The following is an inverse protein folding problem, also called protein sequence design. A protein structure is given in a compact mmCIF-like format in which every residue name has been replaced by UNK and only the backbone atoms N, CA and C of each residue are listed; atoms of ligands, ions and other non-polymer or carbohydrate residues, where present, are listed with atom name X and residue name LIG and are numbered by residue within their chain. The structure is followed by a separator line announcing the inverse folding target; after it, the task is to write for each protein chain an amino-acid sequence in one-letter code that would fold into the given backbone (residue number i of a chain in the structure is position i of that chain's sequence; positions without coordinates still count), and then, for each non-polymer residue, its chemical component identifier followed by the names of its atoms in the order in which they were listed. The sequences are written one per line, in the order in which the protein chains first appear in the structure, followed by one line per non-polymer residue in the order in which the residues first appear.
data_IF_287093665376
#
_entry.id   IF_287093665376
#
_cell.length_a   1.000
_cell.length_b   1.000
_cell.length_c   1.000
_cell.angle_alpha   90.00
_cell.angle_beta   90.00
_cell.angle_gamma   90.00
#
_symmetry.space_group_name_H-M   'P 1'
#
loop_
_entity.id
_entity.type
_entity.pdbx_description
1 polymer ?
#
# COMPACT_ATOMS: atom_id res chain seq x y z
N UNK A 1 38.24 18.94 -13.82
CA UNK A 1 36.35 17.98 -13.49
C UNK A 1 36.13 18.01 -15.44
N UNK A 2 36.24 16.32 -15.75
CA UNK A 2 35.82 16.31 -17.10
C UNK A 2 34.42 16.70 -17.47
N UNK A 3 33.91 17.71 -18.68
CA UNK A 3 33.39 18.04 -19.12
C UNK A 3 32.07 16.84 -19.38
N UNK A 4 32.25 15.37 -20.01
CA UNK A 4 31.66 14.29 -19.82
C UNK A 4 30.54 14.19 -18.42
N UNK A 5 31.21 14.31 -17.42
CA UNK A 5 30.49 13.88 -16.07
C UNK A 5 29.30 15.18 -16.04
N UNK A 6 29.75 16.55 -16.50
CA UNK A 6 28.75 17.40 -16.63
C UNK A 6 26.99 16.63 -17.10
N UNK A 7 27.16 16.26 -18.26
CA UNK A 7 26.28 15.65 -19.32
C UNK A 7 25.14 14.90 -18.20
N UNK A 8 25.90 14.04 -17.71
CA UNK A 8 25.37 12.98 -16.83
C UNK A 8 24.42 13.60 -15.98
N UNK A 9 24.30 14.59 -15.25
CA UNK A 9 23.68 15.26 -13.79
C UNK A 9 22.88 16.66 -14.19
N UNK A 10 23.21 17.15 -15.47
CA UNK A 10 22.50 18.39 -15.94
C UNK A 10 21.93 18.49 -17.14
N UNK A 11 21.41 17.69 -17.73
CA UNK A 11 19.90 18.01 -18.44
C UNK A 11 18.64 17.50 -17.15
N UNK A 12 18.37 19.08 -16.54
CA UNK A 12 16.71 18.91 -16.47
C UNK A 12 16.32 18.61 -17.38
N UNK A 13 16.22 17.35 -17.72
CA UNK A 13 14.27 16.82 -18.37
C UNK A 13 13.66 17.11 -17.12
N UNK A 14 12.89 18.06 -17.67
CA UNK A 14 11.55 18.32 -17.33
C UNK A 14 10.98 17.19 -17.19
N UNK A 15 10.31 16.56 -15.75
CA UNK A 15 10.07 15.81 -15.77
C UNK A 15 8.58 15.84 -15.66
N UNK A 16 8.06 15.99 -17.31
CA UNK A 16 6.47 16.01 -17.43
C UNK A 16 5.89 14.84 -16.63
N UNK A 17 5.21 14.91 -15.75
CA UNK A 17 4.29 14.02 -15.11
C UNK A 17 3.45 14.34 -16.37
N UNK A 18 3.24 12.73 -16.63
CA UNK A 18 2.27 12.49 -18.03
C UNK A 18 1.33 12.67 -16.93
N UNK A 19 0.26 13.81 -17.22
CA UNK A 19 -1.01 13.62 -16.35
C UNK A 19 -1.93 12.56 -16.86
N UNK A 20 -1.66 11.30 -16.71
CA UNK A 20 -2.06 10.12 -16.49
C UNK A 20 -3.15 10.38 -14.59
N UNK A 21 -4.33 11.30 -14.89
CA UNK A 21 -5.18 10.69 -14.66
C UNK A 21 -5.48 9.12 -14.38
N UNK A 22 -4.62 8.72 -13.53
CA UNK A 22 -4.77 7.20 -13.64
C UNK A 22 -6.20 7.18 -13.21
N UNK A 23 -6.97 6.38 -13.58
CA UNK A 23 -7.94 5.99 -13.87
C UNK A 23 -7.59 4.67 -12.88
N UNK A 24 -7.55 4.43 -11.28
CA UNK A 24 -6.80 3.75 -11.10
C UNK A 24 -7.91 2.11 -10.86
N UNK A 25 -8.32 1.75 -12.06
CA UNK A 25 -9.21 0.63 -12.28
C UNK A 25 -9.01 -0.79 -11.57
N UNK A 26 -7.76 -0.90 -12.08
CA UNK A 26 -6.97 -2.22 -11.40
C UNK A 26 -6.26 -2.29 -10.23
N UNK A 27 -6.82 -1.36 -9.08
CA UNK A 27 -6.84 -1.34 -7.91
C UNK A 27 -8.46 -1.92 -7.02
N UNK A 28 -8.97 -1.44 -7.56
CA UNK A 28 -10.50 -1.57 -7.66
C UNK A 28 -11.03 -3.25 -7.99
N UNK A 29 -10.55 -3.60 -8.87
CA UNK A 29 -10.72 -5.32 -9.18
C UNK A 29 -9.78 -5.91 -8.59
N UNK A 30 -8.86 -5.86 -7.39
CA UNK A 30 -8.51 -6.67 -6.11
C UNK A 30 -9.39 -7.05 -5.56
N UNK A 31 -9.64 -8.18 -5.20
CA UNK A 31 -10.65 -9.31 -4.28
C UNK A 31 -9.79 -9.30 -3.13
N UNK A 32 -9.62 -9.11 -1.85
CA UNK A 32 -8.96 -9.61 -1.18
C UNK A 32 -9.95 -11.01 0.11
N UNK A 33 -9.54 -11.91 0.17
CA UNK A 33 -9.68 -12.96 0.86
C UNK A 33 -9.74 -13.14 2.26
N UNK A 34 -10.70 -13.05 3.40
CA UNK A 34 -10.76 -13.55 4.45
C UNK A 34 -9.88 -14.50 5.15
N UNK A 35 -10.27 -15.67 4.75
CA UNK A 35 -9.31 -17.22 4.14
C UNK A 35 -8.41 -17.00 4.33
N UNK A 36 -7.59 -16.14 3.31
CA UNK A 36 -6.25 -16.16 2.72
C UNK A 36 -5.59 -15.32 4.23
N UNK A 37 -6.03 -14.10 4.16
CA UNK A 37 -5.01 -13.59 5.30
C UNK A 37 -5.20 -14.40 6.94
N UNK A 38 -6.25 -15.27 6.99
CA UNK A 38 -6.36 -15.72 8.33
C UNK A 38 -5.28 -17.44 7.51
N UNK A 39 -5.35 -17.67 6.49
CA UNK A 39 -3.89 -18.60 6.61
C UNK A 39 -2.56 -17.93 6.22
N UNK A 40 -2.23 -16.87 6.08
CA UNK A 40 -1.43 -16.45 6.03
C UNK A 40 -0.89 -15.73 7.28
N UNK A 41 -1.59 -15.35 8.05
CA UNK A 41 -1.24 -14.81 10.15
C UNK A 41 -0.96 -16.20 10.32
N UNK A 42 -1.64 -17.22 10.22
CA UNK A 42 -1.19 -18.68 10.97
C UNK A 42 0.12 -19.53 10.28
N UNK A 43 0.62 -19.25 9.27
CA UNK A 43 1.45 -19.31 8.71
C UNK A 43 2.94 -18.35 8.82
N UNK A 44 3.04 -17.17 9.48
CA UNK A 44 4.13 -16.69 10.17
C UNK A 44 5.16 -17.21 10.17
N UNK A 45 6.28 -16.56 9.28
CA UNK A 45 7.73 -17.43 10.47
C UNK A 45 8.21 -16.60 11.56
N UNK A 46 7.66 -17.14 12.60
CA UNK A 46 8.24 -17.04 14.20
C UNK A 46 9.64 -16.85 14.26
N UNK A 47 10.55 -17.14 13.04
CA UNK A 47 11.77 -16.77 13.35
C UNK A 47 12.20 -15.71 13.05
N UNK A 48 11.37 -15.27 12.01
CA UNK A 48 12.07 -13.78 11.68
C UNK A 48 12.17 -12.64 12.55
N UNK A 49 13.10 -11.74 12.50
CA UNK A 49 13.13 -10.80 13.45
C UNK A 49 11.85 -9.59 13.09
N UNK A 50 11.98 -8.68 14.91
CA UNK A 50 11.17 -7.97 15.15
C UNK A 50 10.91 -7.04 13.90
N UNK A 51 9.39 -6.45 13.72
CA UNK A 51 9.93 -4.63 13.38
C UNK A 51 10.07 -3.66 14.12
N UNK A 52 10.64 -2.87 13.37
CA UNK A 52 10.56 -1.53 13.74
C UNK A 52 9.65 -1.08 15.34
N UNK A 53 8.50 -1.61 14.68
CA UNK A 53 7.22 -1.47 15.87
C UNK A 53 7.30 -2.09 17.19
N UNK A 54 8.46 -3.08 17.42
CA UNK A 54 8.53 -3.80 18.60
C UNK A 54 7.71 -5.23 18.75
N UNK A 55 6.97 -5.18 17.90
CA UNK A 55 5.92 -6.12 17.24
C UNK A 55 6.84 -7.57 16.91
N UNK A 56 7.01 -8.64 17.87
CA UNK A 56 7.29 -10.10 17.89
C UNK A 56 6.48 -11.03 16.99
N UNK A 57 6.58 -11.42 15.59
CA UNK A 57 5.97 -12.21 14.58
C UNK A 57 5.38 -13.38 15.51
N UNK A 58 5.22 -13.77 16.94
CA UNK A 58 4.85 -14.90 17.74
C UNK A 58 3.74 -13.92 18.34
N UNK A 59 3.87 -13.09 19.01
CA UNK A 59 2.65 -12.39 19.05
C UNK A 59 1.38 -11.75 18.39
N UNK A 60 2.08 -11.26 16.78
CA UNK A 60 0.91 -11.17 15.60
C UNK A 60 0.38 -12.64 15.58
N UNK A 61 0.88 -13.72 15.33
CA UNK A 61 0.29 -14.69 15.14
C UNK A 61 -0.82 -15.21 16.62
N UNK A 62 -0.50 -14.68 17.91
CA UNK A 62 -0.96 -15.01 18.81
C UNK A 62 -2.52 -14.08 18.54
N UNK A 63 -2.12 -13.14 18.10
CA UNK A 63 -3.18 -12.24 17.77
C UNK A 63 -4.22 -12.22 16.76
N UNK A 64 -3.81 -13.42 15.72
CA UNK A 64 -4.40 -13.87 14.57
C UNK A 64 -6.00 -13.29 14.42
N UNK A 65 -6.75 -13.88 15.32
CA UNK A 65 -8.33 -13.37 15.46
C UNK A 65 -8.11 -12.19 15.39
N UNK A 66 -8.17 -11.05 16.12
CA UNK A 66 -7.87 -10.05 16.21
C UNK A 66 -7.50 -8.89 15.61
N UNK A 67 -6.79 -9.59 14.64
CA UNK A 67 -6.12 -8.52 13.59
C UNK A 67 -6.76 -8.81 12.52
N UNK A 68 -7.63 -10.18 11.99
CA UNK A 68 -7.84 -10.60 11.25
C UNK A 68 -9.18 -9.50 10.46
N UNK A 69 -10.31 -8.98 10.82
CA UNK A 69 -10.92 -8.15 10.51
C UNK A 69 -10.54 -6.63 10.38
N UNK A 70 -9.60 -5.94 10.92
CA UNK A 70 -8.84 -4.79 10.91
C UNK A 70 -8.22 -5.05 9.84
N UNK A 71 -7.43 -6.16 9.56
CA UNK A 71 -6.55 -6.20 7.94
C UNK A 71 -7.39 -6.09 7.03
N UNK A 72 -8.12 -7.37 7.15
CA UNK A 72 -9.16 -7.04 6.07
C UNK A 72 -9.59 -5.80 5.29
N UNK A 73 -10.62 -5.16 6.68
CA UNK A 73 -11.13 -3.70 6.95
C UNK A 73 -9.99 -2.23 5.89
N UNK A 74 -9.62 -2.39 5.98
CA UNK A 74 -7.82 -1.66 5.58
C UNK A 74 -7.78 -1.74 4.29
N UNK A 75 -7.77 -3.32 4.30
CA UNK A 75 -7.60 -3.47 2.64
C UNK A 75 -8.23 -3.53 1.33
N UNK A 76 -10.14 -3.79 1.58
CA UNK A 76 -10.77 -3.55 1.34
C UNK A 76 -11.20 -2.41 1.31
N UNK A 77 -10.95 -1.10 2.20
CA UNK A 77 -11.25 0.32 1.89
C UNK A 77 -10.16 1.23 1.50
N UNK A 78 -8.69 0.28 1.46
CA UNK A 78 -7.43 0.91 0.31
C UNK A 78 -7.93 1.12 -1.02
N UNK A 79 -8.80 -0.49 -1.16
CA UNK A 79 -9.13 -0.38 -2.28
C UNK A 79 -10.09 -0.03 -3.06
N UNK A 80 -11.66 -0.01 -2.34
CA UNK A 80 -12.11 1.28 -2.91
C UNK A 80 -11.92 2.73 -2.34
N UNK A 81 -11.38 2.98 -3.84
CA UNK A 81 -11.14 4.50 -3.88
C UNK A 81 -11.64 5.35 -3.08
N UNK A 82 -11.41 6.68 -2.29
CA UNK A 82 -12.08 7.37 -1.53
C UNK A 82 -12.90 8.16 -2.60
N UNK A 83 -14.09 8.42 -2.54
CA UNK A 83 -15.03 8.72 -3.27
C UNK A 83 -15.09 9.96 -2.80
N UNK A 84 -14.43 10.94 -3.45
CA UNK A 84 -13.81 12.73 -3.48
C UNK A 84 -15.63 12.70 -3.44
N UNK A 85 -16.17 13.26 -2.38
CA UNK A 85 -17.72 14.19 -2.15
C UNK A 85 -17.08 15.51 -2.70
N UNK A 86 -16.98 15.51 -4.56
CA UNK A 86 -16.93 17.03 -4.84
C UNK A 86 -18.54 17.43 -4.56
N UNK A 87 -17.78 18.59 -4.18
CA UNK A 87 -19.18 19.75 -3.27
C UNK A 87 -20.20 20.15 -4.36
N UNK A 88 -21.02 19.91 -3.85
CA UNK A 88 -22.24 20.51 -4.19
C UNK A 88 -22.98 21.87 -3.81
N UNK A 89 -21.88 22.87 -4.38
CA UNK A 89 -22.45 24.24 -4.39
C UNK A 89 -24.17 24.33 -5.49
N UNK A 90 -25.05 24.54 -4.55
CA UNK A 90 -26.46 25.66 -5.20
C UNK A 90 -26.71 26.00 -3.90
N UNK A 91 -26.80 27.37 -4.38
CA UNK A 91 -27.45 28.31 -5.05
C UNK A 91 -28.64 28.81 -4.19
#
# INVERSE_FOLDING_TARGET
MNESVKTVFIEEEDFTEPNRTLHCTGLQEIIVHKQEIGGLLENLNVRKAMGPDGVSVWALKECKDQLLEPIWEMATSSFKGRVSTTGTEES
#
